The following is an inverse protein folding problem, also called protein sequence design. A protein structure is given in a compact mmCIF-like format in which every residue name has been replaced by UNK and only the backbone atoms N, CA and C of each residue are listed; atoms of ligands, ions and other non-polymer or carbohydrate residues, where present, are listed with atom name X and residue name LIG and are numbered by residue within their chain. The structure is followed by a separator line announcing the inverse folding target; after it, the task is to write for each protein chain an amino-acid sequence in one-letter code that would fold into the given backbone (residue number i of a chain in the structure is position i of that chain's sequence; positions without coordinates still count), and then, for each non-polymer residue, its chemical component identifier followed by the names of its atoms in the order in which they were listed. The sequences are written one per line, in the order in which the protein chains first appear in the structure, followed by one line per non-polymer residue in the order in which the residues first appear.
data_IF_239007292377
#
_entry.id   IF_239007292377
#
_cell.length_a   1.000
_cell.length_b   1.000
_cell.length_c   1.000
_cell.angle_alpha   90.00
_cell.angle_beta   90.00
_cell.angle_gamma   90.00
#
_symmetry.space_group_name_H-M   'P 1'
#
loop_
_entity.id
_entity.type
_entity.pdbx_description
1 polymer ?
#
# COMPACT_ATOMS: atom_id res chain seq x y z
N UNK A 1 21.51 -23.56 6.97
CA UNK A 1 20.72 -22.19 6.03
C UNK A 1 21.20 -21.09 6.47
N UNK A 2 21.17 -20.45 5.03
CA UNK A 2 21.94 -18.93 4.83
C UNK A 2 21.41 -17.85 5.18
N UNK A 3 22.18 -17.02 5.68
CA UNK A 3 21.03 -15.64 6.19
C UNK A 3 20.62 -15.14 4.87
N UNK A 4 19.80 -13.83 4.99
CA UNK A 4 18.92 -13.24 4.21
C UNK A 4 19.97 -13.04 3.30
N UNK A 5 20.35 -13.02 2.42
CA UNK A 5 20.79 -12.48 1.28
C UNK A 5 20.54 -11.82 -0.04
N UNK A 6 21.27 -10.81 0.00
CA UNK A 6 20.37 -10.08 -1.80
C UNK A 6 20.70 -11.14 -3.12
N UNK A 7 19.13 -11.52 -3.60
CA UNK A 7 19.11 -12.36 -4.58
C UNK A 7 20.57 -11.90 -5.79
N UNK A 8 21.03 -13.61 -5.83
CA UNK A 8 22.18 -13.18 -6.70
C UNK A 8 21.69 -12.93 -7.83
N UNK A 9 22.30 -11.41 -8.40
CA UNK A 9 22.53 -10.59 -9.48
C UNK A 9 23.53 -11.42 -10.50
N UNK A 10 22.96 -11.56 -11.82
CA UNK A 10 22.99 -12.27 -13.12
C UNK A 10 24.51 -11.61 -13.01
N UNK A 11 25.55 -12.40 -13.17
CA UNK A 11 26.87 -11.80 -13.86
C UNK A 11 26.91 -11.35 -15.26
N UNK A 12 27.48 -10.10 -15.36
CA UNK A 12 27.48 -8.96 -16.26
C UNK A 12 26.24 -8.32 -16.82
N UNK A 13 24.88 -8.11 -15.78
CA UNK A 13 24.09 -7.76 -15.90
C UNK A 13 24.22 -6.40 -14.86
N UNK A 14 23.98 -5.01 -15.71
CA UNK A 14 23.27 -3.97 -15.24
C UNK A 14 22.13 -3.91 -14.51
N UNK A 15 22.22 -3.02 -13.55
CA UNK A 15 20.31 -2.99 -12.61
C UNK A 15 20.31 -1.45 -12.87
N UNK A 16 18.80 -1.10 -13.04
CA UNK A 16 19.06 0.55 -12.72
C UNK A 16 17.45 0.44 -12.25
N UNK A 17 16.91 1.41 -11.24
CA UNK A 17 15.79 1.93 -10.92
C UNK A 17 15.45 3.17 -11.60
N UNK A 18 14.02 3.24 -12.16
CA UNK A 18 13.58 4.05 -12.84
C UNK A 18 12.03 4.85 -12.24
N UNK A 19 12.62 5.99 -11.92
CA UNK A 19 11.38 6.62 -10.76
C UNK A 19 10.68 7.41 -11.98
N UNK A 20 9.81 7.33 -12.18
CA UNK A 20 8.66 8.30 -12.60
C UNK A 20 7.38 8.91 -12.05
N UNK A 21 6.39 9.68 -12.98
CA UNK A 21 5.45 9.85 -12.58
C UNK A 21 4.89 10.63 -13.75
N UNK A 22 2.99 10.89 -13.98
CA UNK A 22 2.89 10.74 -15.00
C UNK A 22 1.67 11.97 -14.88
N UNK A 23 1.53 13.04 -15.58
CA UNK A 23 0.79 13.91 -15.64
C UNK A 23 -0.52 13.72 -16.82
N UNK A 24 -1.82 14.30 -16.64
CA UNK A 24 -2.63 13.56 -17.57
C UNK A 24 -3.61 15.37 -17.91
N UNK A 25 -3.91 15.39 -18.94
CA UNK A 25 -4.70 16.66 -19.56
C UNK A 25 -6.10 15.93 -19.65
N UNK A 26 -7.34 16.62 -19.39
CA UNK A 26 -8.79 15.86 -19.87
C UNK A 26 -9.58 17.03 -20.41
N UNK A 27 -8.92 16.68 -21.62
CA UNK A 27 -9.70 18.09 -22.23
C UNK A 27 -10.82 17.24 -23.33
N UNK A 28 -10.81 15.77 -23.57
CA UNK A 28 -10.90 14.94 -24.77
C UNK A 28 -12.53 14.53 -24.50
N UNK A 29 -13.78 14.39 -24.56
CA UNK A 29 -15.10 14.16 -23.76
C UNK A 29 -15.31 12.52 -24.43
N UNK A 30 -15.59 11.78 -23.54
CA UNK A 30 -15.39 9.87 -24.08
C UNK A 30 -17.10 9.71 -24.64
N UNK A 31 -17.11 9.17 -25.88
CA UNK A 31 -18.26 9.45 -26.25
C UNK A 31 -19.27 8.79 -25.92
N UNK A 32 -20.63 8.97 -25.74
CA UNK A 32 -22.03 8.77 -24.96
C UNK A 32 -21.83 8.56 -23.36
N UNK A 33 -21.23 9.67 -23.27
CA UNK A 33 -21.04 9.54 -21.58
C UNK A 33 -20.51 10.93 -21.33
N UNK A 34 -21.76 11.67 -21.06
CA UNK A 34 -21.87 13.01 -19.91
C UNK A 34 -20.96 13.22 -19.19
N UNK A 35 -20.10 14.51 -18.95
CA UNK A 35 -19.16 15.08 -18.06
C UNK A 35 -18.10 14.16 -17.58
N UNK A 36 -18.11 13.23 -18.92
CA UNK A 36 -16.59 12.22 -18.59
C UNK A 36 -15.38 12.10 -19.37
N UNK A 37 -14.26 12.84 -19.58
CA UNK A 37 -13.43 13.19 -20.08
C UNK A 37 -12.11 12.18 -20.09
N UNK A 38 -11.52 12.34 -21.28
CA UNK A 38 -10.35 11.05 -21.32
C UNK A 38 -9.41 11.66 -20.85
N UNK A 39 -8.29 10.83 -20.01
CA UNK A 39 -7.15 11.49 -19.59
C UNK A 39 -6.14 10.55 -20.47
N UNK A 40 -4.99 12.05 -20.91
CA UNK A 40 -4.27 11.61 -21.93
C UNK A 40 -3.35 12.10 -21.73
N UNK A 41 -2.13 11.48 -21.23
CA UNK A 41 -0.83 11.56 -21.03
C UNK A 41 0.19 13.23 -21.51
N UNK A 42 0.47 13.77 -20.91
CA UNK A 42 0.83 14.93 -21.32
C UNK A 42 1.84 15.36 -21.04
N UNK A 43 2.76 14.62 -20.08
CA UNK A 43 4.08 14.93 -19.69
C UNK A 43 4.17 13.94 -18.59
N UNK A 44 5.52 13.18 -18.77
CA UNK A 44 6.48 11.96 -18.26
C UNK A 44 7.37 12.93 -17.81
N UNK A 45 7.87 12.84 -16.50
CA UNK A 45 9.02 13.00 -15.68
C UNK A 45 9.41 11.93 -15.59
N UNK A 46 11.10 10.80 -15.73
CA UNK A 46 11.46 10.04 -15.30
C UNK A 46 13.30 10.32 -14.84
N UNK A 47 13.56 9.71 -13.25
CA UNK A 47 14.68 9.74 -13.18
C UNK A 47 15.71 8.03 -12.62
N UNK A 48 16.39 8.46 -13.49
CA UNK A 48 17.20 6.96 -13.73
C UNK A 48 18.10 6.93 -12.39
N UNK A 49 18.53 6.11 -11.65
CA UNK A 49 19.65 5.68 -10.54
C UNK A 49 20.04 4.23 -10.77
N UNK A 50 21.66 4.19 -10.52
CA UNK A 50 22.06 2.63 -10.81
C UNK A 50 22.82 2.58 -9.06
N UNK A 51 23.29 1.50 -8.44
CA UNK A 51 23.95 1.69 -7.03
C UNK A 51 24.86 2.61 -6.86
N UNK A 52 25.75 2.87 -8.26
CA UNK A 52 27.07 3.90 -8.38
C UNK A 52 26.32 4.87 -8.09
N UNK A 53 25.27 5.54 -8.29
CA UNK A 53 24.27 7.30 -8.24
C UNK A 53 23.60 7.44 -7.12
N UNK A 54 22.68 6.65 -6.89
CA UNK A 54 21.65 6.45 -6.05
C UNK A 54 21.76 6.94 -4.82
N UNK A 55 23.04 7.38 -4.30
CA UNK A 55 23.08 7.84 -3.23
C UNK A 55 23.40 9.85 -3.24
N UNK A 56 23.50 10.18 -4.67
CA UNK A 56 23.84 11.41 -5.17
C UNK A 56 22.31 12.03 -5.40
N UNK A 57 22.29 13.53 -4.41
CA UNK A 57 20.77 13.63 -4.41
C UNK A 57 20.37 14.60 -5.67
N UNK A 58 21.39 15.27 -6.17
CA UNK A 58 21.25 16.14 -7.40
C UNK A 58 20.32 15.12 -8.77
N UNK A 59 19.36 16.10 -9.24
CA UNK A 59 18.95 15.77 -10.71
C UNK A 59 19.84 15.76 -11.94
N UNK A 60 20.35 16.74 -12.08
CA UNK A 60 21.48 16.70 -13.02
C UNK A 60 22.46 16.49 -12.83
N UNK A 61 22.12 15.11 -13.26
CA UNK A 61 24.30 14.84 -13.17
C UNK A 61 23.92 13.39 -13.94
N UNK A 62 25.06 13.30 -14.59
CA UNK A 62 25.25 12.02 -15.22
C UNK A 62 25.99 10.49 -14.65
N UNK A 63 25.86 9.59 -15.23
CA UNK A 63 26.02 8.15 -14.82
C UNK A 63 26.83 7.47 -15.93
N UNK A 64 27.94 7.05 -15.91
CA UNK A 64 28.51 5.80 -16.65
C UNK A 64 27.27 4.53 -17.05
N UNK A 65 26.74 4.14 -16.03
CA UNK A 65 25.51 3.49 -15.87
C UNK A 65 24.13 3.42 -16.50
N UNK A 66 23.74 4.96 -16.02
CA UNK A 66 21.93 5.14 -16.27
C UNK A 66 22.36 6.32 -16.85
N UNK A 67 23.27 6.92 -17.39
CA UNK A 67 23.44 7.79 -18.38
C UNK A 67 22.88 9.14 -18.09
N UNK A 68 22.37 10.13 -18.22
CA UNK A 68 21.50 11.22 -17.76
C UNK A 68 20.51 10.85 -17.08
N UNK A 69 20.31 11.22 -15.77
CA UNK A 69 19.73 10.72 -14.72
C UNK A 69 17.77 11.09 -14.97
N UNK A 70 17.97 13.03 -15.14
CA UNK A 70 16.35 13.20 -15.57
C UNK A 70 15.76 13.42 -16.80
N UNK A 71 14.77 12.61 -17.34
CA UNK A 71 14.67 12.89 -18.59
C UNK A 71 13.05 13.14 -18.90
N UNK A 72 12.71 14.40 -19.53
CA UNK A 72 11.28 14.99 -19.58
C UNK A 72 10.57 14.43 -21.14
N UNK A 73 9.41 13.75 -20.80
CA UNK A 73 8.44 13.54 -22.21
C UNK A 73 7.54 14.21 -22.07
N UNK A 74 7.10 14.87 -23.16
CA UNK A 74 5.82 16.26 -23.45
C UNK A 74 5.63 16.34 -24.84
N UNK A 75 4.23 16.36 -24.75
CA UNK A 75 3.14 16.52 -25.50
C UNK A 75 3.10 18.23 -25.68
N UNK A 76 3.30 19.18 -24.73
CA UNK A 76 2.88 20.43 -24.67
C UNK A 76 3.23 21.84 -25.53
N UNK A 77 3.76 21.06 -26.98
CA UNK A 77 4.07 21.65 -28.27
C UNK A 77 3.60 21.11 -29.75
N UNK A 78 3.30 19.66 -29.27
CA UNK A 78 2.85 19.26 -30.40
C UNK A 78 2.10 17.76 -29.88
N UNK A 79 0.37 18.04 -29.73
CA UNK A 79 -0.53 17.29 -29.37
C UNK A 79 -0.11 15.86 -29.86
N UNK A 80 0.31 15.63 -30.94
CA UNK A 80 0.67 14.39 -31.79
C UNK A 80 1.97 13.37 -30.98
N UNK A 81 2.42 13.54 -30.16
CA UNK A 81 3.57 13.24 -29.59
C UNK A 81 2.87 12.14 -28.35
N UNK A 82 3.12 11.08 -28.84
CA UNK A 82 2.93 10.15 -27.84
C UNK A 82 4.05 10.02 -26.43
N UNK A 83 3.99 10.47 -25.50
CA UNK A 83 4.38 10.88 -24.15
C UNK A 83 4.83 9.15 -23.94
N UNK A 84 4.07 8.20 -23.32
CA UNK A 84 4.22 7.01 -23.23
C UNK A 84 4.84 6.23 -24.26
N UNK A 85 4.80 6.15 -25.25
CA UNK A 85 5.44 5.87 -26.70
C UNK A 85 7.30 6.28 -26.40
N UNK A 86 8.01 7.66 -26.40
CA UNK A 86 9.00 7.99 -26.24
C UNK A 86 9.31 7.62 -24.80
N UNK A 87 8.94 7.82 -23.58
CA UNK A 87 9.55 6.96 -22.73
C UNK A 87 9.65 4.86 -22.75
N UNK A 88 8.49 4.42 -23.34
CA UNK A 88 9.25 3.24 -23.92
C UNK A 88 10.60 2.86 -25.33
N UNK A 89 10.52 4.19 -26.02
CA UNK A 89 11.80 4.27 -26.68
C UNK A 89 12.95 4.66 -25.68
N UNK A 90 12.93 4.97 -25.12
CA UNK A 90 14.34 5.74 -24.04
C UNK A 90 14.50 4.35 -23.70
N UNK A 91 13.32 3.23 -22.64
CA UNK A 91 13.91 2.04 -21.76
C UNK A 91 14.56 1.41 -23.05
N UNK A 92 14.38 0.96 -24.07
CA UNK A 92 14.84 0.08 -25.20
C UNK A 92 16.22 0.55 -25.54
N UNK A 93 16.56 2.12 -25.48
CA UNK A 93 17.85 2.78 -25.94
C UNK A 93 18.84 1.78 -24.35
N UNK A 94 18.57 1.14 -23.53
CA UNK A 94 19.02 0.88 -22.88
C UNK A 94 19.82 -0.70 -22.78
N UNK A 95 21.04 -0.89 -23.03
CA UNK A 95 22.27 -2.46 -23.78
C UNK A 95 21.02 -3.52 -22.74
N UNK A 96 20.91 -4.66 -23.73
CA UNK A 96 20.25 -5.73 -23.74
C UNK A 96 20.52 -6.58 -22.16
N UNK A 97 21.81 -6.53 -21.50
CA UNK A 97 21.88 -6.78 -20.32
C UNK A 97 21.74 -5.83 -19.23
N UNK A 98 20.55 -5.17 -19.39
CA UNK A 98 20.21 -4.58 -18.45
C UNK A 98 18.75 -4.52 -17.77
N UNK A 99 18.52 -4.83 -16.16
CA UNK A 99 17.40 -4.92 -15.64
C UNK A 99 16.87 -3.97 -14.79
N UNK A 100 15.69 -3.31 -15.63
CA UNK A 100 15.18 -2.06 -14.98
C UNK A 100 14.32 -2.19 -14.08
N UNK A 101 14.35 -1.58 -13.11
CA UNK A 101 13.05 -1.65 -11.98
C UNK A 101 12.02 -0.30 -12.20
N UNK A 102 10.96 -0.02 -12.50
CA UNK A 102 10.39 0.79 -13.26
C UNK A 102 9.53 0.98 -11.51
N UNK A 103 9.48 2.56 -11.19
CA UNK A 103 8.56 2.58 -9.70
C UNK A 103 8.06 3.91 -10.14
N UNK A 104 6.89 3.88 -9.50
CA UNK A 104 5.87 4.91 -9.60
C UNK A 104 5.15 4.85 -8.82
N UNK A 105 4.60 6.45 -7.83
CA UNK A 105 3.72 6.14 -6.49
C UNK A 105 2.20 6.18 -7.11
N UNK A 106 1.41 5.02 -6.41
CA UNK A 106 -0.19 4.86 -6.73
C UNK A 106 -0.37 4.36 -8.17
N UNK A 107 0.92 3.76 -8.83
CA UNK A 107 0.93 3.40 -9.97
C UNK A 107 -0.45 2.40 -10.22
N UNK A 108 -0.76 1.19 -9.62
CA UNK A 108 -1.54 0.09 -9.80
C UNK A 108 -2.84 0.30 -9.55
N UNK A 109 -3.80 1.67 -9.43
CA UNK A 109 -4.51 2.27 -9.64
C UNK A 109 -4.93 3.79 -10.62
N UNK A 110 -3.55 4.09 -11.51
CA UNK A 110 -3.83 5.22 -12.53
C UNK A 110 -2.04 5.06 -13.43
N UNK A 111 -1.27 5.56 -12.99
CA UNK A 111 -0.01 5.31 -14.29
C UNK A 111 0.04 3.93 -14.71
N UNK A 112 -0.15 3.02 -14.30
CA UNK A 112 -0.16 1.29 -14.38
C UNK A 112 -1.07 1.63 -15.53
N UNK A 113 -2.55 2.01 -16.10
CA UNK A 113 -2.93 1.74 -17.12
C UNK A 113 -2.58 1.77 -18.45
N UNK A 114 -1.61 3.54 -18.28
CA UNK A 114 -1.47 4.29 -19.93
C UNK A 114 -0.04 3.34 -20.17
N UNK A 115 0.68 2.48 -19.20
CA UNK A 115 1.93 1.62 -19.48
C UNK A 115 1.22 -0.06 -20.39
N UNK A 116 0.13 -0.29 -19.75
CA UNK A 116 -0.08 -1.47 -20.04
C UNK A 116 -0.76 -1.17 -21.47
N UNK A 117 -1.77 0.03 -21.47
CA UNK A 117 -1.68 0.26 -22.94
C UNK A 117 -0.59 0.25 -24.04
N UNK A 118 -0.05 1.40 -24.03
CA UNK A 118 1.62 1.13 -24.65
C UNK A 118 2.24 -0.50 -25.18
N UNK A 119 1.93 -0.74 -24.24
CA UNK A 119 3.00 -2.37 -24.13
C UNK A 119 1.84 -2.98 -24.85
N UNK A 120 0.04 -3.06 -25.36
CA UNK A 120 -0.59 -3.96 -25.81
C UNK A 120 -0.24 -3.20 -27.42
N UNK A 121 -0.11 -1.50 -27.90
CA UNK A 121 0.15 -0.86 -29.17
C UNK A 121 1.36 -1.57 -29.65
N UNK A 122 2.43 -1.71 -28.80
CA UNK A 122 3.55 -2.48 -29.32
C UNK A 122 3.57 -4.01 -29.29
N UNK A 123 2.48 -4.59 -28.62
CA UNK A 123 2.45 -6.16 -29.18
C UNK A 123 3.54 -6.27 -28.43
N UNK A 124 3.73 -6.16 -27.26
CA UNK A 124 4.98 -6.81 -26.30
C UNK A 124 3.98 -7.75 -25.35
N UNK A 125 4.87 -8.70 -24.76
CA UNK A 125 4.71 -9.76 -24.42
C UNK A 125 4.61 -9.59 -22.45
N UNK A 126 3.96 -9.58 -21.93
CA UNK A 126 4.08 -9.00 -20.37
C UNK A 126 3.27 -10.22 -19.89
N UNK A 127 3.72 -10.19 -18.25
CA UNK A 127 3.15 -10.60 -17.05
C UNK A 127 2.77 -10.13 -16.10
N UNK A 128 1.30 -9.44 -15.57
CA UNK A 128 0.66 -9.11 -14.98
C UNK A 128 0.43 -9.62 -13.55
N UNK A 129 0.98 -8.90 -12.22
CA UNK A 129 0.15 -9.76 -11.06
C UNK A 129 -1.17 -8.48 -10.53
N UNK A 130 -2.14 -9.09 -10.69
CA UNK A 130 -3.63 -8.03 -9.83
C UNK A 130 -3.61 -8.13 -8.64
N UNK A 131 -4.43 -7.36 -7.50
CA UNK A 131 -5.28 -7.40 -6.61
C UNK A 131 -6.09 -6.99 -6.85
N UNK A 132 -7.28 -7.58 -6.98
CA UNK A 132 -8.86 -7.21 -8.08
C UNK A 132 -8.53 -6.53 -8.83
N UNK A 133 -9.09 -5.72 -9.63
CA UNK A 133 -8.74 -4.74 -10.63
C UNK A 133 -7.48 -3.77 -10.47
N UNK A 134 -6.53 -3.90 -9.53
CA UNK A 134 -5.01 -2.87 -9.24
C UNK A 134 -3.95 -3.98 -9.84
N UNK A 135 -3.13 -2.66 -11.06
CA UNK A 135 -1.91 -3.65 -11.14
C UNK A 135 -1.07 -3.67 -9.71
N UNK A 136 -0.21 -4.33 -9.56
CA UNK A 136 0.41 -4.78 -8.23
C UNK A 136 2.21 -4.61 -9.22
N UNK A 137 1.81 -5.25 -9.83
CA UNK A 137 3.20 -5.48 -10.82
C UNK A 137 3.02 -6.05 -12.11
N UNK A 138 3.85 -5.27 -13.19
CA UNK A 138 3.95 -5.64 -14.31
C UNK A 138 5.14 -6.02 -14.76
N UNK A 139 5.59 -6.92 -15.42
CA UNK A 139 7.10 -7.40 -16.16
C UNK A 139 6.73 -7.72 -17.57
N UNK A 140 7.60 -7.17 -18.54
CA UNK A 140 8.09 -7.24 -19.93
C UNK A 140 9.21 -7.08 -20.43
N UNK A 141 10.07 -8.74 -20.68
CA UNK A 141 10.75 -8.62 -20.50
C UNK A 141 12.22 -8.28 -19.02
N UNK A 142 12.99 -7.23 -19.98
CA UNK A 142 13.83 -6.64 -19.09
C UNK A 142 13.60 -5.80 -18.06
N UNK A 143 12.00 -5.41 -17.97
CA UNK A 143 11.48 -4.35 -17.24
C UNK A 143 10.36 -4.86 -16.12
N UNK A 144 10.31 -4.04 -14.88
CA UNK A 144 9.34 -4.44 -13.93
C UNK A 144 9.00 -3.45 -13.72
N UNK A 145 7.80 -2.94 -13.50
CA UNK A 145 7.07 -2.20 -13.10
C UNK A 145 6.04 -2.53 -11.60
N UNK A 146 6.53 -1.47 -10.54
CA UNK A 146 6.27 -1.94 -9.29
C UNK A 146 5.46 -0.25 -8.92
N UNK A 147 4.27 -0.69 -7.81
CA UNK A 147 4.19 0.42 -7.28
C UNK A 147 4.38 0.61 -5.73
N UNK A 148 5.16 1.90 -5.65
CA UNK A 148 5.88 1.70 -4.25
C UNK A 148 4.67 1.80 -3.15
N UNK A 149 3.47 2.22 -3.63
CA UNK A 149 2.62 2.32 -2.08
C UNK A 149 2.43 0.87 -1.57
N UNK A 150 2.90 -0.05 -2.32
CA UNK A 150 2.85 -1.36 -1.12
C UNK A 150 4.11 -1.62 -0.62
N UNK A 151 5.19 -0.87 -0.60
CA UNK A 151 6.23 -0.46 0.57
C UNK A 151 5.93 0.71 1.34
N UNK A 152 5.59 1.77 0.71
CA UNK A 152 5.53 3.42 1.30
C UNK A 152 4.01 3.61 1.60
N UNK A 153 3.06 3.31 2.50
CA UNK A 153 1.83 3.29 2.64
C UNK A 153 1.83 4.33 2.78
N UNK A 154 1.43 5.51 2.39
CA UNK A 154 1.98 6.87 2.73
C UNK A 154 1.04 8.11 1.52
N UNK A 155 0.71 9.48 1.08
CA UNK A 155 1.20 10.32 0.22
C UNK A 155 2.42 10.50 -0.19
N UNK A 156 2.66 10.57 -0.92
CA UNK A 156 4.07 11.16 -1.76
C UNK A 156 4.24 12.92 -0.52
N UNK A 157 3.38 13.47 -0.63
CA UNK A 157 3.42 14.43 0.43
C UNK A 157 3.65 14.17 1.61
N UNK A 158 3.54 13.27 1.99
CA UNK A 158 4.09 12.42 3.85
C UNK A 158 5.49 12.47 3.27
N UNK A 159 5.99 11.90 2.38
CA UNK A 159 7.31 11.22 2.30
C UNK A 159 8.66 11.97 2.81
N UNK A 160 8.75 13.29 2.20
CA UNK A 160 9.82 14.21 3.25
C UNK A 160 9.59 14.36 4.21
N UNK A 161 8.50 14.84 5.12
CA UNK A 161 8.46 14.65 6.59
C UNK A 161 8.63 13.50 7.02
N UNK A 162 8.47 12.07 6.93
CA UNK A 162 9.01 11.13 7.19
C UNK A 162 9.88 10.42 6.74
N UNK A 163 10.93 10.78 6.42
CA UNK A 163 12.34 10.61 5.89
C UNK A 163 13.08 11.91 6.06
N UNK A 164 12.75 12.97 6.95
CA UNK A 164 13.97 13.97 6.77
C UNK A 164 14.57 14.70 5.96
N UNK A 165 14.04 14.47 4.46
CA UNK A 165 13.69 14.85 3.09
C UNK A 165 13.67 16.40 3.16
N UNK A 166 14.40 17.15 2.36
CA UNK A 166 14.27 18.70 1.95
C UNK A 166 13.23 18.59 0.97
N UNK A 167 11.81 18.92 1.22
CA UNK A 167 10.68 19.39 0.43
C UNK A 167 11.30 20.15 -0.81
N UNK A 168 11.42 19.78 -2.39
CA UNK A 168 12.37 20.87 -3.25
C UNK A 168 10.81 21.99 -3.88
N UNK A 169 9.85 21.37 -3.69
CA UNK A 169 9.15 22.39 -4.25
C UNK A 169 7.57 22.69 -3.36
N UNK A 170 7.30 23.59 -2.47
CA UNK A 170 6.21 23.58 -1.49
C UNK A 170 5.66 24.62 -2.51
N UNK A 171 3.96 23.73 -2.78
CA UNK A 171 3.45 24.54 -3.40
C UNK A 171 2.34 23.77 -3.88
N UNK A 172 1.07 24.35 -4.68
CA UNK A 172 0.01 23.69 -4.95
C UNK A 172 -0.32 23.40 -6.53
N UNK A 173 -0.34 22.58 -6.91
CA UNK A 173 -0.80 22.09 -8.53
C UNK A 173 -2.51 22.41 -9.03
N UNK A 174 -2.33 23.01 -10.13
CA UNK A 174 -3.98 23.91 -10.90
C UNK A 174 -4.41 22.66 -11.74
N UNK A 175 -4.69 21.62 -11.11
CA UNK A 175 -4.92 20.26 -12.09
C UNK A 175 -6.40 20.74 -12.88
N UNK A 176 -6.96 21.83 -12.78
CA UNK A 176 -7.96 21.85 -13.47
C UNK A 176 -7.61 22.75 -15.08
N UNK A 177 -6.45 23.02 -14.47
CA UNK A 177 -6.17 24.39 -16.05
C UNK A 177 -4.83 23.12 -16.88
N UNK A 178 -4.92 22.15 -16.21
CA UNK A 178 -3.39 21.50 -17.60
C UNK A 178 -4.44 20.53 -18.57
N UNK A 179 -4.90 21.73 -19.33
CA UNK A 179 -5.50 21.85 -20.71
C UNK A 179 -4.63 22.53 -21.60
N UNK A 180 -4.66 22.34 -23.37
CA UNK A 180 -4.03 23.48 -24.52
C UNK A 180 -4.14 24.75 -24.18
N UNK A 181 -5.25 25.33 -23.82
CA UNK A 181 -5.32 26.66 -24.17
C UNK A 181 -4.55 26.99 -22.81
N UNK A 182 -4.34 26.84 -21.23
CA UNK A 182 -2.95 27.02 -20.53
C UNK A 182 -1.61 26.69 -20.69
N UNK A 183 -1.03 25.58 -21.64
CA UNK A 183 0.28 25.31 -22.22
C UNK A 183 1.31 26.57 -22.31
N UNK A 184 0.90 27.67 -22.65
CA UNK A 184 1.65 28.87 -23.11
C UNK A 184 1.18 30.24 -22.00
N UNK A 185 0.52 29.74 -21.10
CA UNK A 185 -0.32 30.92 -19.87
C UNK A 185 1.20 31.26 -19.42
N UNK A 186 1.63 32.71 -19.64
CA UNK A 186 2.21 33.87 -18.14
C UNK A 186 0.95 34.54 -17.71
N UNK A 187 1.31 34.65 -16.63
CA UNK A 187 0.52 36.01 -16.21
C UNK A 187 0.00 35.72 -14.07
N UNK A 188 -1.43 36.19 -13.95
CA UNK A 188 -0.57 36.30 -12.62
C UNK A 188 -1.68 34.31 -11.55
N UNK A 189 -1.49 34.27 -11.06
CA UNK A 189 -1.88 33.05 -9.94
C UNK A 189 -3.55 33.36 -10.74
N UNK A 190 -3.48 31.51 -11.03
CA UNK A 190 -4.78 31.10 -11.67
C UNK A 190 -5.73 30.94 -10.88
N UNK A 191 -7.12 31.13 -10.80
CA UNK A 191 -8.17 31.63 -9.84
C UNK A 191 -7.93 29.96 -8.82
N UNK A 192 -8.65 29.97 -7.55
CA UNK A 192 -8.99 28.88 -6.99
C UNK A 192 -9.77 28.19 -7.47
N UNK A 193 -10.21 28.16 -8.18
CA UNK A 193 -11.25 27.13 -8.84
C UNK A 193 -10.56 26.18 -9.69
N UNK A 194 -9.21 26.48 -10.36
CA UNK A 194 -8.74 25.31 -10.22
C UNK A 194 -7.77 24.20 -9.78
N UNK A 195 -7.94 24.56 -8.23
CA UNK A 195 -6.91 23.76 -7.60
C UNK A 195 -7.84 22.84 -7.05
N UNK A 196 -9.04 22.14 -7.47
CA UNK A 196 -10.07 21.05 -6.89
C UNK A 196 -10.15 21.37 -5.11
N UNK A 197 -10.25 22.55 -4.71
CA UNK A 197 -10.30 22.39 -3.51
C UNK A 197 -11.03 21.89 -2.37
N UNK A 198 -12.36 21.89 -2.68
CA UNK A 198 -13.40 20.82 -2.55
C UNK A 198 -12.88 19.82 -2.02
N UNK A 199 -11.83 18.96 -3.05
CA UNK A 199 -11.28 17.30 -2.42
C UNK A 199 -10.33 17.65 -1.33
N UNK A 200 -10.34 18.91 -1.00
CA UNK A 200 -8.95 18.90 0.15
C UNK A 200 -9.48 18.78 1.63
N UNK A 201 -9.07 17.94 2.67
CA UNK A 201 -9.22 18.16 3.99
C UNK A 201 -9.52 19.97 4.80
N UNK A 202 -10.37 20.20 5.12
CA UNK A 202 -10.33 21.68 6.10
C UNK A 202 -9.03 22.62 6.25
N UNK A 203 -8.40 21.21 6.74
CA UNK A 203 -6.97 21.92 7.51
C UNK A 203 -6.19 22.28 6.03
N UNK A 204 -5.71 21.13 4.91
CA UNK A 204 -5.50 21.51 4.12
C UNK A 204 -5.59 23.01 2.83
N UNK A 205 -7.25 22.58 2.85
CA UNK A 205 -8.02 23.58 2.40
C UNK A 205 -7.57 25.11 2.73
N UNK A 206 -7.10 25.36 4.06
CA UNK A 206 -7.00 26.57 4.73
C UNK A 206 -5.25 26.91 4.35
N UNK A 207 -4.63 26.01 4.69
CA UNK A 207 -3.54 26.00 3.86
C UNK A 207 -2.94 26.61 2.59
N UNK A 208 -3.92 26.10 1.85
CA UNK A 208 -4.03 26.65 0.67
C UNK A 208 -4.44 28.01 0.45
N UNK A 209 -5.45 28.37 1.02
CA UNK A 209 -6.39 29.55 0.70
C UNK A 209 -5.51 31.00 1.39
N UNK A 210 -4.42 30.36 2.38
CA UNK A 210 -3.58 31.25 2.93
C UNK A 210 -2.08 31.50 2.07
N UNK A 211 -1.91 30.59 1.54
CA UNK A 211 -0.83 30.80 0.38
C UNK A 211 -1.29 30.89 -0.85
N UNK A 212 -1.86 31.05 -1.53
CA UNK A 212 -2.52 31.20 -2.72
C UNK A 212 -3.05 33.00 -2.42
N UNK A 213 -3.80 33.52 -1.61
CA UNK A 213 -3.68 34.66 -0.99
C UNK A 213 -2.28 35.16 -1.14
N UNK A 214 -1.53 35.16 -0.20
CA UNK A 214 0.52 35.70 -0.21
C UNK A 214 0.80 35.48 -1.92
N UNK A 215 0.84 34.84 -2.31
CA UNK A 215 1.71 34.20 -3.85
C UNK A 215 0.70 35.89 -4.81
N UNK A 216 -0.42 35.85 -4.52
CA UNK A 216 -1.60 36.49 -5.38
C UNK A 216 -1.29 38.48 -5.08
N UNK A 217 -0.72 38.44 -3.84
CA UNK A 217 -0.49 39.82 -3.00
C UNK A 217 0.88 39.88 -3.40
N UNK A 218 1.51 38.44 -3.30
CA UNK A 218 3.48 39.49 -3.96
C UNK A 218 3.36 39.52 -5.32
N UNK A 219 2.23 39.32 -6.42
CA UNK A 219 2.78 39.75 -7.49
C UNK A 219 3.00 38.42 -8.69
N UNK A 220 2.91 37.18 -7.88
CA UNK A 220 3.82 36.00 -8.89
C UNK A 220 3.57 35.80 -9.68
N UNK A 221 4.31 36.00 -10.87
CA UNK A 221 4.01 35.38 -12.32
C UNK A 221 3.60 34.08 -12.39
N UNK A 222 2.34 33.32 -12.63
CA UNK A 222 2.80 32.07 -12.79
C UNK A 222 2.68 31.87 -14.27
N UNK A 223 3.80 31.08 -14.71
CA UNK A 223 4.15 29.94 -15.74
C UNK A 223 3.89 28.88 -16.08
N UNK A 224 2.73 28.91 -16.86
CA UNK A 224 1.59 27.15 -16.36
C UNK A 224 3.14 25.73 -17.27
N UNK A 225 3.61 26.61 -17.76
CA UNK A 225 4.87 24.91 -18.35
C UNK A 225 6.03 24.89 -17.16
N UNK A 226 5.98 25.91 -16.86
CA UNK A 226 7.91 25.78 -16.20
C UNK A 226 7.04 25.18 -14.53
N UNK A 227 6.03 25.43 -14.01
CA UNK A 227 5.59 24.73 -12.62
C UNK A 227 4.78 23.76 -13.26
N UNK A 228 4.04 23.45 -14.35
CA UNK A 228 3.90 21.83 -14.65
C UNK A 228 4.98 20.67 -14.09
N UNK A 229 6.16 21.56 -15.42
CA UNK A 229 7.40 20.39 -15.23
C UNK A 229 8.36 20.51 -13.76
N UNK A 230 8.10 21.57 -13.45
CA UNK A 230 8.55 21.47 -12.23
C UNK A 230 8.11 21.19 -10.66
N UNK A 231 6.66 20.85 -11.03
CA UNK A 231 5.80 20.03 -10.33
C UNK A 231 6.50 18.33 -10.20
N UNK A 232 5.60 18.03 -11.63
CA UNK A 232 6.34 17.08 -11.90
C UNK A 232 8.12 16.09 -11.68
N UNK A 233 8.72 17.47 -11.56
CA UNK A 233 10.49 16.78 -11.12
C UNK A 233 10.03 16.77 -9.74
N UNK A 234 9.76 17.43 -9.03
CA UNK A 234 9.56 17.65 -7.25
C UNK A 234 8.94 16.28 -6.99
N UNK A 235 7.84 15.67 -7.47
CA UNK A 235 7.27 14.28 -6.88
C UNK A 235 8.33 13.12 -7.37
N UNK A 236 9.00 13.26 -8.83
CA UNK A 236 9.90 12.02 -8.95
C UNK A 236 10.97 12.16 -7.85
N UNK A 237 11.83 13.54 -7.86
CA UNK A 237 12.41 13.95 -6.65
C UNK A 237 12.10 13.31 -5.71
N UNK A 238 10.78 13.47 -5.36
CA UNK A 238 10.33 13.30 -3.75
C UNK A 238 10.38 11.52 -3.54
N UNK A 239 9.82 10.93 -4.67
CA UNK A 239 9.76 9.55 -4.66
C UNK A 239 11.12 8.66 -4.54
N UNK A 240 11.83 9.12 -5.46
CA UNK A 240 13.46 8.75 -5.54
C UNK A 240 13.75 8.50 -4.21
N UNK A 241 14.02 9.89 -3.90
CA UNK A 241 14.92 10.19 -2.03
C UNK A 241 14.68 9.25 -1.13
N UNK A 242 12.87 8.90 -1.12
CA UNK A 242 12.15 8.58 -0.09
C UNK A 242 11.89 7.04 -0.39
N UNK A 243 12.15 6.75 -1.41
CA UNK A 243 12.84 5.12 -1.85
C UNK A 243 14.30 4.81 -1.78
N UNK A 244 14.91 5.46 -1.94
CA UNK A 244 16.63 5.21 -1.39
C UNK A 244 16.66 5.64 0.23
N UNK A 245 16.37 6.09 1.08
CA UNK A 245 15.55 6.33 2.05
C UNK A 245 15.32 5.35 3.07
N UNK A 246 14.10 4.52 2.68
CA UNK A 246 13.65 3.45 2.65
C UNK A 246 14.00 2.59 2.73
N UNK A 247 15.26 2.32 1.52
CA UNK A 247 16.09 1.18 0.79
C UNK A 247 16.98 1.31 2.31
N UNK A 248 17.90 1.72 2.12
CA UNK A 248 18.76 2.25 3.55
C UNK A 248 18.30 1.79 5.23
N UNK A 249 17.45 2.20 5.28
CA UNK A 249 16.77 2.20 6.65
C UNK A 249 16.36 0.48 6.48
N UNK A 250 15.84 0.19 5.51
CA UNK A 250 15.38 -1.63 5.69
C UNK A 250 16.30 -2.50 5.97
N UNK A 251 17.55 -1.80 4.75
CA UNK A 251 18.89 -2.87 4.77
C UNK A 251 19.76 -2.50 6.36
N UNK A 252 19.70 -1.83 6.63
CA UNK A 252 20.35 -2.00 8.62
C UNK A 252 19.10 -2.67 9.39
N UNK A 253 17.91 -2.36 9.27
CA UNK A 253 16.81 -2.93 10.00
C UNK A 253 16.60 -4.62 10.07
N UNK A 254 16.67 -5.14 8.87
CA UNK A 254 16.00 -6.26 7.90
C UNK A 254 17.92 -7.28 8.45
N UNK A 255 18.75 -6.76 8.37
CA UNK A 255 20.06 -7.24 8.62
C UNK A 255 20.47 -7.38 9.60
N UNK A 256 19.21 -7.15 11.30
CA UNK A 256 20.02 -7.45 12.09
C UNK A 256 19.09 -8.79 12.94
N UNK A 257 19.82 -9.77 11.67
CA UNK A 257 19.20 -11.55 12.24
C UNK A 257 18.00 -11.95 12.43
N UNK A 258 16.83 -11.66 11.81
CA UNK A 258 15.87 -12.64 11.73
C UNK A 258 16.49 -13.87 10.38
N UNK A 259 16.42 -14.89 10.50
CA UNK A 259 16.35 -16.21 9.94
C UNK A 259 14.82 -16.08 9.03
N UNK A 260 14.94 -15.67 7.88
CA UNK A 260 13.45 -15.83 7.11
C UNK A 260 13.42 -17.37 6.22
N UNK A 261 12.87 -18.18 6.60
CA UNK A 261 12.89 -19.68 5.71
C UNK A 261 11.23 -19.48 4.52
N UNK A 262 12.34 -19.21 3.80
CA UNK A 262 10.74 -19.40 2.18
C UNK A 262 11.01 -20.78 1.17
N UNK A 263 10.32 -21.32 0.61
CA UNK A 263 10.08 -22.62 0.59
C UNK A 263 9.15 -22.30 -0.52
N UNK A 264 9.15 -22.66 -2.08
CA UNK A 264 8.38 -22.94 -2.79
C UNK A 264 7.67 -23.95 -2.71
N UNK A 265 6.18 -23.73 -2.96
CA UNK A 265 4.68 -24.61 -3.08
C UNK A 265 5.22 -25.99 -3.72
N UNK A 266 5.74 -25.86 -4.63
CA UNK A 266 6.19 -27.29 -5.67
C UNK A 266 7.31 -27.69 -5.46
N UNK A 267 8.65 -27.09 -4.62
CA UNK A 267 9.67 -27.84 -3.78
C UNK A 267 9.03 -28.09 -1.82
N UNK A 268 8.09 -27.38 -1.85
CA UNK A 268 7.08 -28.49 -0.28
C UNK A 268 6.94 -29.30 -1.22
N UNK A 269 6.33 -29.60 -2.37
CA UNK A 269 5.26 -30.81 -3.02
C UNK A 269 6.18 -32.30 -3.27
N UNK A 270 7.31 -31.72 -3.62
CA UNK A 270 8.71 -32.37 -3.83
C UNK A 270 9.15 -32.79 -2.65
N UNK A 271 9.19 -32.07 -1.12
CA UNK A 271 9.59 -33.01 -0.43
C UNK A 271 8.69 -33.92 0.56
N UNK A 272 7.26 -33.46 0.34
CA UNK A 272 6.28 -34.36 0.95
C UNK A 272 6.36 -35.67 0.09
N UNK A 273 6.69 -35.81 -1.00
CA UNK A 273 6.65 -36.89 -2.01
C UNK A 273 7.81 -37.82 -1.53
N UNK A 274 9.13 -37.75 -1.18
CA UNK A 274 10.39 -38.02 -1.50
C UNK A 274 11.39 -38.18 0.15
N UNK A 275 10.79 -37.13 0.90
CA UNK A 275 11.16 -37.16 2.60
C UNK A 275 10.62 -38.30 2.99
N UNK A 276 11.00 -39.27 3.89
CA UNK A 276 10.43 -39.99 4.42
C UNK A 276 9.82 -39.51 5.61
N UNK A 277 10.78 -38.44 6.32
CA UNK A 277 10.30 -37.83 7.45
C UNK A 277 9.30 -36.64 7.66
N UNK A 278 9.71 -36.45 6.58
CA UNK A 278 8.31 -35.22 6.13
C UNK A 278 7.05 -35.87 5.96
N UNK A 279 7.11 -37.04 5.15
CA UNK A 279 5.92 -38.06 4.58
C UNK A 279 5.17 -38.36 6.24
N UNK A 280 6.19 -39.32 6.45
CA UNK A 280 5.85 -39.50 7.89
C UNK A 280 5.04 -39.14 9.06
N UNK A 281 5.69 -37.65 9.30
CA UNK A 281 5.44 -36.40 9.61
C UNK A 281 3.72 -36.03 9.63
N UNK A 282 3.13 -35.73 8.26
CA UNK A 282 2.27 -35.30 7.81
C UNK A 282 1.07 -36.68 7.62
N UNK A 283 1.51 -37.98 7.05
CA UNK A 283 0.51 -38.75 7.29
C UNK A 283 0.20 -39.39 9.22
N UNK A 284 1.08 -38.91 9.66
CA UNK A 284 0.54 -39.25 11.50
C UNK A 284 0.29 -38.14 12.07
N UNK A 285 -0.02 -36.27 11.47
CA UNK A 285 0.01 -35.25 12.17
C UNK A 285 -1.72 -35.20 12.42
N UNK A 286 -2.25 -35.06 13.15
CA UNK A 286 -3.93 -34.96 13.97
C UNK A 286 -4.57 -33.86 12.50
N UNK A 287 -4.12 -33.63 11.83
CA UNK A 287 -4.66 -32.69 10.74
C UNK A 287 -5.61 -33.20 9.22
N UNK A 288 -4.70 -34.52 9.60
CA UNK A 288 -5.02 -35.15 8.11
C UNK A 288 -7.01 -35.87 8.41
N UNK A 289 -7.04 -35.70 10.14
CA UNK A 289 -8.20 -35.97 10.30
C UNK A 289 -9.51 -35.27 10.16
N UNK A 290 -9.28 -33.66 10.15
CA UNK A 290 -9.90 -32.60 10.32
C UNK A 290 -8.98 -31.65 9.96
N UNK A 291 -9.92 -30.73 9.18
CA UNK A 291 -8.99 -29.76 8.48
C UNK A 291 -8.62 -28.68 9.71
N UNK A 292 -7.36 -28.63 9.72
CA UNK A 292 -7.11 -27.06 10.69
C UNK A 292 -7.65 -26.33 11.12
N UNK A 293 -7.96 -25.37 12.24
CA UNK A 293 -8.11 -24.01 12.14
C UNK A 293 -7.12 -23.22 11.67
N UNK A 294 -8.52 -22.18 10.93
CA UNK A 294 -7.92 -20.96 9.91
C UNK A 294 -7.67 -20.24 11.34
N UNK A 295 -6.24 -19.94 11.42
CA UNK A 295 -5.85 -19.10 12.96
C UNK A 295 -5.84 -18.03 12.40
N UNK A 296 -6.35 -17.31 10.50
CA UNK A 296 -6.51 -15.71 10.55
C UNK A 296 -7.73 -15.73 10.62
N UNK A 297 -9.45 -16.72 10.88
CA UNK A 297 -10.56 -16.46 11.33
C UNK A 297 -10.73 -16.22 12.67
N UNK A 298 -9.37 -16.22 13.53
CA UNK A 298 -9.29 -15.67 14.74
C UNK A 298 -8.83 -13.99 14.66
N UNK A 299 -8.19 -13.83 14.25
CA UNK A 299 -8.18 -12.37 13.86
C UNK A 299 -8.87 -11.31 13.51
N UNK A 300 -9.18 -10.37 15.01
CA UNK A 300 -9.84 -9.77 14.34
C UNK A 300 -9.34 -8.08 14.13
N UNK A 301 -9.78 -7.03 14.20
CA UNK A 301 -9.46 -5.72 13.54
C UNK A 301 -10.08 -5.31 15.16
N UNK A 302 -9.51 -3.45 15.51
CA UNK A 302 -10.07 -2.67 16.16
C UNK A 302 -11.73 -2.91 16.59
N UNK A 303 -12.46 -2.95 17.07
CA UNK A 303 -13.42 -3.43 17.95
C UNK A 303 -14.55 -1.66 17.43
N UNK A 304 -15.42 -1.32 16.18
CA UNK A 304 -16.23 -0.52 16.41
C UNK A 304 -17.55 -0.50 16.35
N UNK A 305 -18.26 0.00 17.50
CA UNK A 305 -19.81 -0.20 18.14
C UNK A 305 -20.44 1.44 17.96
N UNK A 306 -21.18 0.98 16.72
CA UNK A 306 -21.89 2.64 16.63
C UNK A 306 -23.57 2.16 17.41
N UNK A 307 -23.48 2.90 18.66
CA UNK A 307 -24.61 2.97 19.75
C UNK A 307 -25.37 3.99 19.09
N UNK A 308 -25.32 4.79 18.54
CA UNK A 308 -25.96 6.13 17.97
C UNK A 308 -25.35 6.97 16.36
N UNK A 309 -26.20 6.42 15.50
CA UNK A 309 -25.68 7.25 14.22
C UNK A 309 -25.83 8.56 14.10
N UNK A 310 -25.95 9.78 14.94
CA UNK A 310 -25.95 10.68 15.23
C UNK A 310 -26.81 11.02 16.53
N UNK A 311 -25.73 11.96 17.00
CA UNK A 311 -25.89 13.05 17.97
C UNK A 311 -25.69 14.41 17.98
N UNK A 312 -26.29 15.41 18.41
CA UNK A 312 -26.10 16.57 18.24
C UNK A 312 -26.31 17.03 20.09
N UNK A 313 -25.49 17.58 20.64
CA UNK A 313 -25.11 17.85 22.10
C UNK A 313 -26.45 19.23 22.04
N UNK A 314 -27.22 19.56 23.10
CA UNK A 314 -27.99 19.91 23.44
C UNK A 314 -27.38 21.77 24.08
N UNK A 315 -26.48 22.26 23.40
CA UNK A 315 -25.96 23.05 24.24
C UNK A 315 -26.51 24.03 25.42
N UNK A 316 -27.92 24.77 24.71
CA UNK A 316 -28.27 24.98 25.50
C UNK A 316 -28.94 24.80 27.25
N UNK A 317 -28.84 23.23 27.05
CA UNK A 317 -28.75 22.63 28.53
C UNK A 317 -27.58 22.03 29.25
N UNK A 318 -26.85 22.75 28.46
CA UNK A 318 -24.93 22.33 29.25
C UNK A 318 -24.72 21.03 28.33
N UNK A 319 -25.32 20.46 27.55
CA UNK A 319 -24.61 18.83 26.99
C UNK A 319 -23.37 19.33 26.28
N UNK A 320 -22.61 18.50 27.00
CA UNK A 320 -21.71 17.82 26.41
C UNK A 320 -20.93 16.75 25.68
N UNK A 321 -20.16 16.47 24.54
CA UNK A 321 -19.49 15.42 24.16
C UNK A 321 -17.85 15.14 24.45
N UNK A 322 -17.91 14.37 24.77
CA UNK A 322 -16.25 14.14 25.86
C UNK A 322 -15.78 12.71 24.07
N UNK A 323 -14.84 12.91 24.39
CA UNK A 323 -13.84 11.52 23.15
C UNK A 323 -13.15 11.33 23.94
N UNK A 324 -12.56 10.21 24.34
CA UNK A 324 -11.54 9.24 25.14
C UNK A 324 -11.01 8.70 23.77
N UNK A 325 -9.41 8.94 24.15
CA UNK A 325 -8.55 7.88 23.32
C UNK A 325 -7.71 7.20 24.15
N UNK A 326 -7.09 6.07 24.03
CA UNK A 326 -6.58 5.41 24.40
C UNK A 326 -5.07 5.91 23.63
N UNK A 327 -4.18 6.54 24.10
CA UNK A 327 -2.46 6.71 23.87
C UNK A 327 -2.25 5.49 23.39
N UNK A 328 -2.00 5.44 22.51
CA UNK A 328 -0.79 3.89 21.98
C UNK A 328 -1.32 2.32 22.52
N UNK A 329 -2.75 1.86 21.94
CA UNK A 329 -3.61 1.12 22.73
C UNK A 329 -2.77 -0.07 22.18
N UNK A 330 -2.79 -0.70 21.20
CA UNK A 330 -1.21 -1.72 20.64
C UNK A 330 -0.42 -1.73 20.88
N UNK A 331 0.78 -0.76 21.24
CA UNK A 331 1.68 -0.75 21.97
C UNK A 331 2.02 -0.97 22.99
N UNK A 332 0.89 -0.73 24.43
CA UNK A 332 0.82 -0.96 25.59
C UNK A 332 0.21 -2.43 25.32
N UNK A 333 -0.87 -2.87 24.49
CA UNK A 333 -0.73 -4.40 24.71
C UNK A 333 0.25 -5.22 24.17
N UNK A 334 1.05 -5.19 23.84
CA UNK A 334 2.14 -6.13 23.33
C UNK A 334 3.01 -5.62 24.36
N UNK A 335 3.12 -4.59 24.99
CA UNK A 335 4.12 -4.42 26.25
C UNK A 335 3.58 -5.24 27.59
N UNK A 336 2.42 -5.89 27.59
CA UNK A 336 1.33 -6.15 29.12
C UNK A 336 0.98 -7.47 28.82
N UNK A 337 0.45 -7.90 27.64
CA UNK A 337 -0.11 -8.80 27.11
C UNK A 337 1.25 -10.42 26.82
N UNK A 338 0.67 -11.34 27.26
CA UNK A 338 1.04 -12.46 26.90
C UNK A 338 0.38 -12.90 25.78
N UNK A 339 1.96 -13.36 24.68
CA UNK A 339 1.30 -13.56 23.34
C UNK A 339 1.83 -14.69 23.07
N UNK A 340 0.71 -15.97 22.22
CA UNK A 340 1.42 -17.41 21.95
C UNK A 340 2.82 -17.02 20.95
N UNK A 341 3.94 -17.87 21.29
CA UNK A 341 5.01 -18.10 20.58
C UNK A 341 5.01 -18.93 20.35
N UNK A 342 5.96 -19.93 19.21
CA UNK A 342 6.06 -21.32 19.31
C UNK A 342 4.71 -22.32 18.25
N UNK A 343 5.18 -23.59 18.41
CA UNK A 343 4.34 -24.50 17.66
C UNK A 343 3.12 -24.71 18.61
N UNK A 344 1.84 -24.62 18.10
CA UNK A 344 0.43 -24.57 18.91
C UNK A 344 0.72 -26.71 18.99
N UNK A 345 0.49 -26.66 20.75
CA UNK A 345 -0.42 -28.25 20.58
C UNK A 345 -1.77 -28.11 20.37
N UNK A 346 -2.28 -29.11 19.36
CA UNK A 346 -3.41 -29.57 19.25
C UNK A 346 -3.94 -30.18 20.07
N UNK A 347 -5.44 -30.16 19.85
CA UNK A 347 -6.40 -31.21 21.28
C UNK A 347 -7.30 -31.14 20.00
N UNK A 348 -7.90 -32.18 19.89
CA UNK A 348 -9.35 -32.74 19.47
C UNK A 348 -10.52 -33.10 20.36
N UNK A 349 -11.63 -32.95 19.82
CA UNK A 349 -12.45 -33.52 20.35
C UNK A 349 -12.97 -34.49 21.03
N UNK A 350 -12.30 -34.66 22.62
CA UNK A 350 -12.51 -36.17 22.87
C UNK A 350 -10.42 -36.43 23.18
N UNK A 351 -9.74 -35.90 23.30
CA UNK A 351 -8.07 -36.03 23.57
C UNK A 351 -8.40 -36.05 25.07
N UNK A 352 -7.53 -37.16 25.66
CA UNK A 352 -7.95 -37.46 27.25
C UNK A 352 -6.83 -36.92 27.99
N UNK A 353 -6.01 -35.87 27.12
CA UNK A 353 -5.12 -34.94 27.94
C UNK A 353 -5.50 -33.46 27.67
N UNK A 354 -6.75 -33.41 26.81
CA UNK A 354 -7.41 -31.59 26.83
C UNK A 354 -7.59 -30.91 27.89
N UNK A 355 -6.70 -29.92 28.31
CA UNK A 355 -6.99 -29.62 29.21
C UNK A 355 -8.18 -28.68 29.70
N UNK A 356 -7.99 -28.41 30.95
CA UNK A 356 -10.14 -27.72 31.38
C UNK A 356 -9.98 -26.18 30.21
N UNK A 357 -10.77 -26.15 29.79
CA UNK A 357 -11.29 -24.96 28.99
C UNK A 357 -10.62 -23.20 29.50
N UNK A 358 -10.82 -23.14 30.91
CA UNK A 358 -10.31 -21.94 31.52
C UNK A 358 -8.79 -21.68 31.45
N UNK A 359 -8.13 -22.84 31.31
CA UNK A 359 -6.36 -22.59 31.82
C UNK A 359 -6.31 -22.56 30.50
N UNK A 360 -7.00 -22.79 28.76
CA UNK A 360 -6.73 -21.94 27.11
C UNK A 360 -5.67 -20.90 27.06
N UNK A 361 -4.91 -21.11 26.71
CA UNK A 361 -4.55 -19.73 25.79
C UNK A 361 -4.11 -19.77 24.58
N UNK A 362 -5.01 -19.93 23.90
CA UNK A 362 -4.89 -19.88 22.06
C UNK A 362 -6.20 -19.89 21.65
N UNK A 363 -6.39 -20.67 20.48
CA UNK A 363 -7.53 -20.61 19.15
C UNK A 363 -8.68 -21.79 19.45
N UNK A 364 -9.51 -21.73 19.60
CA UNK A 364 -10.97 -22.58 19.43
C UNK A 364 -12.09 -22.32 18.96
N UNK A 365 -12.13 -23.33 18.36
CA UNK A 365 -13.65 -23.16 17.73
C UNK A 365 -14.26 -24.05 18.50
N UNK A 366 -15.38 -23.37 18.11
CA UNK A 366 -16.50 -24.12 19.42
C UNK A 366 -17.96 -23.42 19.41
N UNK A 367 -19.14 -24.35 19.68
CA UNK A 367 -20.37 -23.55 19.50
C UNK A 367 -20.43 -22.92 21.20
N UNK A 368 -21.36 -21.33 20.58
CA UNK A 368 -21.18 -20.44 22.16
C UNK A 368 -22.70 -20.56 22.21
N UNK A 369 -23.12 -20.23 23.32
CA UNK A 369 -24.42 -19.76 23.65
C UNK A 369 -23.98 -18.28 24.07
N UNK A 370 -24.93 -17.37 23.34
CA UNK A 370 -24.44 -16.09 24.17
C UNK A 370 -25.28 -15.48 25.08
N UNK A 371 -24.70 -14.94 26.29
CA UNK A 371 -25.56 -14.07 26.53
C UNK A 371 -26.34 -13.42 26.83
N UNK A 372 -27.97 -13.10 26.96
CA UNK A 372 -28.75 -12.24 26.14
C UNK A 372 -28.87 -10.64 27.12
N UNK A 373 -28.52 -10.88 27.95
CA UNK A 373 -28.55 -9.40 28.89
C UNK A 373 -27.36 -8.71 28.83
N UNK A 374 -26.48 -8.65 27.72
CA UNK A 374 -25.77 -7.76 27.47
C UNK A 374 -25.91 -6.29 27.10
N UNK A 375 -25.23 -5.14 27.43
CA UNK A 375 -25.29 -3.99 26.82
C UNK A 375 -24.85 -3.78 25.68
N UNK A 376 -23.77 -4.34 26.12
CA UNK A 376 -22.34 -4.51 24.35
C UNK A 376 -21.68 -6.13 24.10
N UNK A 377 -22.61 -6.84 23.07
CA UNK A 377 -22.01 -7.56 22.58
C UNK A 377 -20.58 -8.07 22.84
N UNK A 378 -20.13 -9.37 23.18
CA UNK A 378 -18.98 -10.09 23.42
C UNK A 378 -18.35 -10.57 21.86
N UNK A 379 -19.22 -10.93 21.24
CA UNK A 379 -18.95 -11.53 19.75
C UNK A 379 -19.13 -10.49 19.04
N UNK A 380 -18.58 -10.59 17.82
CA UNK A 380 -17.94 -9.89 16.50
C UNK A 380 -19.67 -9.99 15.81
N UNK A 381 -20.03 -11.14 15.96
CA UNK A 381 -21.27 -11.73 15.13
C UNK A 381 -22.74 -11.37 16.03
N UNK A 382 -23.76 -11.60 15.13
CA UNK A 382 -25.24 -11.54 15.70
C UNK A 382 -25.61 -13.15 14.81
N UNK A 383 -26.38 -14.04 15.74
CA UNK A 383 -26.30 -14.89 14.83
C UNK A 383 -28.26 -14.93 14.94
N UNK A 384 -28.68 -15.15 13.84
CA UNK A 384 -30.17 -14.86 13.32
C UNK A 384 -31.06 -15.72 14.54
N UNK A 385 -32.34 -15.14 14.93
CA UNK A 385 -32.98 -15.37 16.20
C UNK A 385 -33.20 -17.31 16.18
N UNK A 386 -32.85 -18.00 17.39
CA UNK A 386 -33.19 -19.75 17.67
C UNK A 386 -31.60 -20.13 16.91
N UNK A 387 -30.42 -19.48 16.46
CA UNK A 387 -29.57 -20.50 16.01
C UNK A 387 -28.10 -20.58 16.78
N UNK A 388 -27.82 -21.45 16.81
CA UNK A 388 -26.38 -21.85 17.41
C UNK A 388 -24.97 -21.00 16.71
N UNK A 389 -24.20 -20.20 16.76
CA UNK A 389 -23.35 -20.04 15.73
C UNK A 389 -22.06 -20.60 16.34
N UNK A 390 -21.86 -21.90 14.98
CA UNK A 390 -20.26 -21.88 15.30
C UNK A 390 -18.94 -20.85 15.26
N UNK A 391 -18.29 -20.82 16.23
CA UNK A 391 -17.05 -19.45 15.96
C UNK A 391 -15.63 -20.06 16.51
N UNK A 392 -14.94 -19.25 15.27
CA UNK A 392 -13.88 -19.52 15.76
C UNK A 392 -13.24 -18.08 16.63
N UNK A 393 -12.72 -18.40 17.95
CA UNK A 393 -12.34 -17.29 18.69
C UNK A 393 -11.00 -17.83 19.81
N UNK A 394 -10.50 -16.59 19.99
CA UNK A 394 -9.98 -16.57 20.93
C UNK A 394 -9.64 -16.66 22.48
N UNK A 395 -8.99 -17.32 22.98
CA UNK A 395 -9.52 -17.47 24.73
C UNK A 395 -7.91 -16.89 24.98
N UNK A 396 -8.22 -15.83 25.97
CA UNK A 396 -7.35 -15.49 26.69
C UNK A 396 -7.60 -15.01 28.27
N UNK A 397 -6.01 -15.49 29.08
CA UNK A 397 -6.50 -15.57 30.52
C UNK A 397 -5.85 -14.81 31.63
N UNK A 398 -6.83 -13.22 30.97
CA UNK A 398 -7.06 -12.38 31.99
C UNK A 398 -8.72 -11.93 31.72
N UNK A 399 -9.29 -12.26 33.27
CA UNK A 399 -10.67 -11.76 34.01
C UNK A 399 -11.89 -11.78 32.68
N UNK A 400 -12.09 -13.04 32.14
CA UNK A 400 -13.09 -13.34 31.66
C UNK A 400 -14.36 -13.37 33.21
N UNK A 401 -14.55 -12.61 34.54
CA UNK A 401 -15.15 -12.61 35.29
C UNK A 401 -16.64 -12.07 34.39
N UNK A 402 -17.44 -12.83 34.40
CA UNK A 402 -18.41 -13.16 33.20
C UNK A 402 -18.62 -12.99 32.24
N UNK A 403 -19.57 -13.89 31.54
CA UNK A 403 -20.13 -13.49 29.98
C UNK A 403 -19.39 -14.76 29.34
N UNK A 404 -19.55 -15.73 29.25
CA UNK A 404 -19.83 -16.75 28.26
C UNK A 404 -19.84 -18.45 28.83
N UNK A 405 -20.89 -19.29 29.26
CA UNK A 405 -20.82 -20.79 29.56
C UNK A 405 -20.56 -21.49 28.50
N UNK A 406 -19.24 -21.81 27.99
CA UNK A 406 -18.96 -23.08 26.95
C UNK A 406 -19.53 -24.27 27.89
N UNK A 407 -20.82 -24.83 27.24
CA UNK A 407 -21.18 -25.94 27.06
C UNK A 407 -20.75 -26.75 25.84
N UNK A 408 -20.40 -27.88 26.35
CA UNK A 408 -19.38 -28.83 25.98
C UNK A 408 -21.00 -29.99 25.63
N UNK A 409 -21.64 -30.42 24.55
CA UNK A 409 -23.09 -31.65 24.63
C UNK A 409 -21.95 -32.65 25.22
N UNK A 410 -22.18 -33.35 26.81
CA UNK A 410 -22.11 -34.80 26.54
C UNK A 410 -23.05 -35.55 25.79
N UNK A 411 -22.77 -36.16 24.64
CA UNK A 411 -23.43 -37.38 23.87
C UNK A 411 -24.03 -38.16 25.41
N UNK A 412 -24.81 -38.20 26.21
CA UNK A 412 -25.71 -39.28 26.65
C UNK A 412 -26.99 -38.75 27.12
N UNK A 413 -28.01 -37.89 26.31
CA UNK A 413 -29.59 -38.05 27.05
C UNK A 413 -29.98 -37.36 25.84
#
# INVERSE_FOLDING_TARGET
MQPWAEREKKKDWKYITVYYDIETTQHTPVEGKPDTYEHIPNLLVSQAVCKECAHIPHNDYFCTVCQTRQRIFHSLDDPNINVIGQFFDYLQSFKSKTKILLVAHYSRSFDGVFMVQEVVNRKLKCEITLQGAKILCMEVGNWKFIDSLMFLPMPLSAMPKSFGLTELKKGYWPFMANKPEYYTYEGPLLDKSFYCISTMKQKAAADFTAWHDEQTSKGFVFNFRRELIEYCISDVTILRQACHAFRSLFEQTAGSGYTVIEKWECEFESDLASDPDTKAYFEAHPTTRTTPLGLRDALAGGRTSALKWYYKADLAKGEKIKMVDVVSEYPNANLRGEYPYGHPTIYLEGDPDMPPPDTWNGVVKCTVLPPRDLYLPSFPTKPRENSCSRSVGHVWKRKAQRCATITIPNKDN
#
